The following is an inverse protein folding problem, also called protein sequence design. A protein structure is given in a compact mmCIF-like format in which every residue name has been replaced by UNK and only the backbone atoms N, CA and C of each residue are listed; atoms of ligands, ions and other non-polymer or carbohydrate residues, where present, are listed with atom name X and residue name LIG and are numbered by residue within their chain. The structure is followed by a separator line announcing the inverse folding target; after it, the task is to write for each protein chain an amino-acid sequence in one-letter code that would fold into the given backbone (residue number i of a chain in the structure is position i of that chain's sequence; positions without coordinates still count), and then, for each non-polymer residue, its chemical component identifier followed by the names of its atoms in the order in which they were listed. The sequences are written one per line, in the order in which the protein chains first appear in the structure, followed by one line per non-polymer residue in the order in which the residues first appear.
data_IF_147515255245
#
_entry.id   IF_147515255245
#
_cell.length_a   1.000
_cell.length_b   1.000
_cell.length_c   1.000
_cell.angle_alpha   90.00
_cell.angle_beta   90.00
_cell.angle_gamma   90.00
#
_symmetry.space_group_name_H-M   'P 1'
#
loop_
_entity.id
_entity.type
_entity.pdbx_description
1 polymer ?
#
# COMPACT_ATOMS: atom_id res chain seq x y z
N UNK A 1 35.51 19.04 27.29
CA UNK A 1 34.11 18.13 27.03
C UNK A 1 32.68 18.49 27.28
N UNK A 2 32.59 19.48 26.55
CA UNK A 2 31.12 20.04 25.87
C UNK A 2 30.68 19.29 25.12
N UNK A 3 29.97 18.47 24.72
CA UNK A 3 29.36 17.18 23.83
C UNK A 3 28.46 18.34 23.56
N UNK A 4 28.13 18.66 22.00
CA UNK A 4 26.33 18.39 21.39
C UNK A 4 25.16 18.88 22.07
N UNK A 5 25.06 19.64 22.48
CA UNK A 5 23.47 20.01 22.68
C UNK A 5 23.12 20.73 21.16
N UNK A 6 22.53 19.75 19.82
CA UNK A 6 21.73 20.48 19.57
C UNK A 6 21.08 21.96 19.14
N UNK A 7 21.77 22.47 18.86
CA UNK A 7 21.02 24.64 19.12
C UNK A 7 19.23 24.05 18.49
N UNK A 8 18.71 25.07 19.38
CA UNK A 8 16.87 24.97 19.44
C UNK A 8 17.02 25.57 18.29
N UNK A 9 17.48 26.20 16.84
CA UNK A 9 17.16 26.81 15.78
C UNK A 9 17.19 25.13 14.78
N UNK A 10 18.34 24.34 15.25
CA UNK A 10 18.20 23.07 14.26
C UNK A 10 17.19 22.00 14.84
N UNK A 11 16.55 22.33 15.55
CA UNK A 11 15.22 21.38 15.79
C UNK A 11 14.19 22.13 15.37
N UNK A 12 14.10 23.78 15.22
CA UNK A 12 13.14 24.19 14.60
C UNK A 12 13.17 24.18 13.48
N UNK A 13 14.05 23.65 12.63
CA UNK A 13 14.27 23.74 11.09
C UNK A 13 13.90 22.67 10.69
N UNK A 14 13.86 21.46 11.14
CA UNK A 14 13.59 19.73 11.28
C UNK A 14 12.15 19.74 11.12
N UNK A 15 11.79 20.98 12.54
CA UNK A 15 10.41 20.33 12.70
C UNK A 15 9.67 21.37 11.47
N UNK A 16 10.44 22.31 10.74
CA UNK A 16 9.78 23.33 10.23
C UNK A 16 9.60 22.70 8.62
N UNK A 17 10.98 21.63 8.47
CA UNK A 17 10.74 20.98 7.32
C UNK A 17 9.79 19.92 7.04
N UNK A 18 9.72 19.26 8.29
CA UNK A 18 8.75 18.21 8.82
C UNK A 18 7.70 18.64 8.11
N UNK A 19 7.12 19.74 8.81
CA UNK A 19 5.50 20.08 8.85
C UNK A 19 5.30 20.48 7.57
N UNK A 20 6.53 21.11 6.04
CA UNK A 20 6.28 21.48 4.89
C UNK A 20 5.69 20.40 4.59
N UNK A 21 6.96 19.57 4.26
CA UNK A 21 6.79 18.67 4.27
C UNK A 21 5.88 17.36 3.72
N UNK A 22 5.09 17.01 5.06
CA UNK A 22 3.29 16.86 5.35
C UNK A 22 2.72 17.70 4.75
N UNK A 23 2.61 18.96 4.79
CA UNK A 23 1.50 19.99 4.07
C UNK A 23 1.52 19.79 2.45
N UNK A 24 2.79 19.16 2.12
CA UNK A 24 2.83 19.51 0.33
C UNK A 24 2.09 17.77 0.56
N UNK A 25 2.58 16.55 1.19
CA UNK A 25 1.59 15.56 1.17
C UNK A 25 -0.06 15.44 1.09
N UNK A 26 -0.34 16.06 2.20
CA UNK A 26 -1.97 16.76 2.37
C UNK A 26 -2.34 17.14 0.50
N UNK A 27 -1.69 18.12 0.21
CA UNK A 27 -1.78 18.80 -1.12
C UNK A 27 -1.66 17.71 -1.82
N UNK A 28 -1.10 17.37 -1.93
CA UNK A 28 -0.82 16.26 -3.18
C UNK A 28 -1.83 14.95 -2.92
N UNK A 29 -2.16 14.51 -1.51
CA UNK A 29 -3.60 13.77 -1.83
C UNK A 29 -4.91 14.55 -1.97
N UNK A 30 -4.91 15.86 -1.77
CA UNK A 30 -6.30 16.96 -2.41
C UNK A 30 -6.29 17.00 -3.98
N UNK A 31 -5.07 17.11 -4.70
CA UNK A 31 -4.90 17.17 -5.97
C UNK A 31 -5.41 15.42 -6.44
N UNK A 32 -5.55 14.91 -5.75
CA UNK A 32 -5.80 13.28 -6.49
C UNK A 32 -7.04 12.92 -6.70
N UNK A 33 -7.67 13.59 -5.05
CA UNK A 33 -8.80 13.64 -5.23
C UNK A 33 -9.86 14.21 -6.22
N UNK A 34 -9.22 15.78 -7.14
CA UNK A 34 -9.94 16.37 -8.08
C UNK A 34 -9.91 15.22 -9.02
N UNK A 35 -8.68 14.49 -9.63
CA UNK A 35 -8.97 13.55 -10.40
C UNK A 35 -10.07 12.26 -10.23
N UNK A 36 -11.05 12.11 -9.39
CA UNK A 36 -11.65 11.21 -8.76
C UNK A 36 -13.04 11.46 -10.00
N UNK A 37 -13.27 12.38 -10.05
CA UNK A 37 -14.19 12.84 -11.27
C UNK A 37 -14.20 12.42 -12.69
N UNK A 38 -12.74 12.33 -12.79
CA UNK A 38 -12.53 12.78 -14.63
C UNK A 38 -12.32 10.57 -14.59
N UNK A 39 -11.79 9.91 -13.72
CA UNK A 39 -11.53 8.76 -13.65
C UNK A 39 -12.91 7.98 -13.59
N UNK A 40 -14.11 8.59 -12.73
CA UNK A 40 -15.13 7.86 -12.94
C UNK A 40 -16.01 8.30 -14.20
N UNK A 41 -15.44 9.17 -14.86
CA UNK A 41 -16.31 9.08 -16.01
C UNK A 41 -15.48 8.63 -17.08
N UNK A 42 -14.50 7.39 -16.82
CA UNK A 42 -13.72 6.69 -17.84
C UNK A 42 -14.62 5.70 -17.84
N UNK A 43 -14.10 5.00 -19.25
CA UNK A 43 -14.90 3.84 -20.05
C UNK A 43 -14.19 2.00 -18.81
N UNK A 44 -13.09 2.84 -18.24
CA UNK A 44 -12.09 2.13 -17.65
C UNK A 44 -13.01 1.89 -15.99
N UNK A 45 -13.08 2.62 -15.49
CA UNK A 45 -13.73 2.64 -14.11
C UNK A 45 -15.13 1.67 -14.23
N UNK A 46 -15.93 2.12 -15.05
CA UNK A 46 -17.41 1.42 -15.80
C UNK A 46 -16.94 -0.04 -15.52
N UNK A 47 -15.83 -0.72 -16.55
CA UNK A 47 -15.02 -1.91 -16.82
C UNK A 47 -14.78 -2.52 -15.31
N UNK A 48 -14.21 -1.89 -14.74
CA UNK A 48 -13.44 -2.36 -13.30
C UNK A 48 -14.63 -2.03 -12.63
N UNK A 49 -15.30 -1.72 -12.29
CA UNK A 49 -17.14 -1.77 -11.00
C UNK A 49 -17.88 -3.09 -11.63
N UNK A 50 -18.15 -3.28 -13.41
CA UNK A 50 -18.76 -4.05 -13.26
C UNK A 50 -18.44 -5.71 -13.28
N UNK A 51 -16.59 -5.42 -13.12
CA UNK A 51 -15.88 -6.99 -13.20
C UNK A 51 -15.93 -6.97 -11.89
N UNK A 52 -15.72 -6.11 -10.59
CA UNK A 52 -15.40 -6.26 -9.31
C UNK A 52 -16.95 -6.50 -8.53
N UNK A 53 -17.89 -6.77 -9.33
CA UNK A 53 -19.13 -6.92 -8.71
C UNK A 53 -19.64 -7.95 -8.88
N UNK A 54 -18.70 -8.93 -9.96
CA UNK A 54 -18.52 -10.42 -10.18
C UNK A 54 -17.40 -11.04 -8.90
N UNK A 55 -16.18 -9.95 -8.84
CA UNK A 55 -15.19 -10.62 -8.00
C UNK A 55 -14.46 -9.66 -7.63
N UNK A 56 -13.90 -9.48 -6.43
CA UNK A 56 -13.16 -8.54 -5.86
C UNK A 56 -11.51 -9.31 -6.08
N UNK A 57 -11.52 -10.23 -6.92
CA UNK A 57 -9.79 -10.33 -7.09
C UNK A 57 -9.56 -9.47 -8.58
N UNK A 58 -10.50 -8.82 -9.22
CA UNK A 58 -10.19 -7.72 -10.26
C UNK A 58 -9.66 -6.47 -9.83
N UNK A 59 -10.33 -6.20 -8.71
CA UNK A 59 -9.57 -4.77 -7.90
C UNK A 59 -8.03 -5.41 -7.62
N UNK A 60 -7.76 -6.43 -7.00
CA UNK A 60 -6.80 -6.84 -6.35
C UNK A 60 -5.62 -6.87 -7.39
N UNK A 61 -6.59 -7.59 -8.88
CA UNK A 61 -5.14 -7.30 -10.43
C UNK A 61 -5.09 -6.17 -11.32
N UNK A 62 -6.08 -5.56 -10.80
CA UNK A 62 -6.12 -3.39 -10.92
C UNK A 62 -5.11 -3.29 -10.53
N UNK A 63 -4.82 -3.05 -8.99
CA UNK A 63 -4.24 -3.00 -7.95
C UNK A 63 -2.77 -2.33 -8.83
N UNK A 64 -2.20 -4.19 -8.63
CA UNK A 64 -1.04 -4.87 -8.64
C UNK A 64 -0.42 -3.75 -10.16
N UNK A 65 -1.45 -3.67 -11.50
CA UNK A 65 -0.99 -3.47 -12.85
C UNK A 65 -0.79 -1.99 -12.39
N UNK A 66 -1.77 -1.55 -11.50
CA UNK A 66 -1.87 -0.10 -11.62
C UNK A 66 -0.14 0.60 -11.02
N UNK A 67 -0.17 -0.39 -9.95
CA UNK A 67 1.39 -0.17 -9.18
C UNK A 67 2.12 -0.45 -10.05
N UNK A 68 2.26 -1.67 -10.30
CA UNK A 68 3.67 -2.17 -11.32
C UNK A 68 3.92 -0.74 -12.23
N UNK A 69 2.88 -0.51 -13.32
CA UNK A 69 3.06 0.96 -14.25
C UNK A 69 3.34 2.21 -13.39
N UNK A 70 2.90 2.25 -12.45
CA UNK A 70 3.68 3.74 -11.76
C UNK A 70 4.58 3.98 -10.69
N UNK A 71 4.89 2.53 -10.57
CA UNK A 71 6.01 2.37 -9.58
C UNK A 71 6.05 2.64 -8.11
N UNK A 72 5.12 3.44 -7.67
CA UNK A 72 4.21 4.06 -6.52
C UNK A 72 2.98 3.33 -6.24
N UNK A 73 2.84 2.68 -4.85
CA UNK A 73 1.67 2.30 -4.26
C UNK A 73 1.26 3.37 -3.42
N UNK A 74 1.92 3.90 -2.44
CA UNK A 74 1.24 5.11 -2.02
C UNK A 74 0.68 6.21 -3.25
N UNK A 75 0.90 6.82 -4.48
CA UNK A 75 0.43 7.76 -5.14
C UNK A 75 -1.15 6.69 -5.57
N UNK A 76 -1.33 5.22 -5.96
CA UNK A 76 -2.32 4.09 -5.89
C UNK A 76 -3.12 4.22 -4.92
N UNK A 77 -2.84 3.69 -3.91
CA UNK A 77 -3.67 4.02 -2.41
C UNK A 77 -4.28 5.78 -2.69
N UNK A 78 -3.22 6.51 -2.71
CA UNK A 78 -4.03 7.89 -2.62
C UNK A 78 -5.09 8.62 -3.19
N UNK A 79 -5.09 7.94 -4.60
CA UNK A 79 -5.98 8.10 -5.29
C UNK A 79 -7.30 7.30 -5.19
N UNK A 80 -7.02 5.87 -4.54
CA UNK A 80 -8.34 5.19 -4.14
C UNK A 80 -8.86 5.77 -3.12
N UNK A 81 -8.26 6.05 -2.29
CA UNK A 81 -8.77 6.82 -0.94
C UNK A 81 -9.50 7.98 -1.38
N UNK A 82 -8.94 8.67 -2.24
CA UNK A 82 -9.55 10.11 -3.16
C UNK A 82 -11.45 8.96 -3.60
N UNK A 83 -11.27 8.44 -4.35
CA UNK A 83 -12.32 7.87 -5.10
C UNK A 83 -13.45 7.30 -3.57
N UNK A 84 -13.12 6.59 -3.03
CA UNK A 84 -13.71 6.29 -1.78
C UNK A 84 -14.42 7.67 -0.95
N UNK A 85 -13.44 8.78 -0.42
CA UNK A 85 -13.76 9.34 0.10
C UNK A 85 -14.93 10.20 -0.27
N UNK A 86 -15.11 10.67 -2.26
CA UNK A 86 -16.51 10.50 -2.40
C UNK A 86 -17.45 9.95 -2.90
N UNK A 87 -17.35 9.03 -2.58
CA UNK A 87 -18.35 7.83 -2.31
C UNK A 87 -18.59 6.87 -3.80
N UNK A 88 -17.43 7.13 -4.94
CA UNK A 88 -17.56 6.47 -6.24
C UNK A 88 -16.89 5.32 -6.20
N UNK A 89 -16.11 5.15 -5.04
CA UNK A 89 -15.85 3.42 -4.76
C UNK A 89 -15.75 2.93 -3.84
N UNK A 90 -16.85 1.76 -3.72
CA UNK A 90 -16.46 1.46 -2.57
C UNK A 90 -15.27 0.40 -1.72
N UNK A 91 -14.99 0.58 -0.17
CA UNK A 91 -14.25 0.46 0.94
C UNK A 91 -13.55 -0.77 0.34
N UNK A 92 -14.71 -1.95 -0.04
CA UNK A 92 -14.11 -3.47 0.15
C UNK A 92 -13.37 -3.22 -1.39
N UNK A 93 -13.42 -2.56 -2.74
CA UNK A 93 -12.97 -2.60 -3.48
C UNK A 93 -11.78 -2.19 -3.38
N UNK A 94 -11.84 -1.10 -2.86
CA UNK A 94 -10.73 0.10 -2.43
C UNK A 94 -9.31 -0.71 -1.96
N UNK A 95 -9.89 -1.87 -0.54
CA UNK A 95 -9.38 -2.90 -0.32
C UNK A 95 -8.76 -3.97 -0.70
N UNK A 96 -9.60 -4.36 -1.95
CA UNK A 96 -8.74 -5.23 -3.31
C UNK A 96 -7.94 -4.51 -3.62
N UNK A 97 -7.90 -3.45 -4.08
CA UNK A 97 -6.84 -2.62 -4.92
C UNK A 97 -5.58 -2.55 -4.31
N UNK A 98 -5.78 -2.30 -2.84
CA UNK A 98 -4.99 -1.86 -1.71
C UNK A 98 -3.66 -2.98 -1.55
N UNK A 99 -4.71 -4.25 -1.68
CA UNK A 99 -3.52 -5.30 -0.97
C UNK A 99 -3.00 -6.07 -2.58
N UNK A 100 -3.42 -5.66 -3.78
CA UNK A 100 -3.22 -5.44 -5.38
C UNK A 100 -1.97 -4.38 -5.20
N UNK A 101 -2.45 -3.21 -5.07
CA UNK A 101 -1.01 -2.42 -5.09
C UNK A 101 0.23 -3.24 -3.99
N UNK A 102 0.64 -3.39 -2.93
CA UNK A 102 1.56 -4.55 -2.69
C UNK A 102 1.89 -5.35 -3.42
N UNK A 103 1.13 -6.35 -4.20
CA UNK A 103 1.53 -7.02 -4.79
C UNK A 103 2.19 -6.35 -5.93
N UNK A 104 1.99 -5.30 -6.60
CA UNK A 104 2.02 -4.50 -7.78
C UNK A 104 3.94 -3.87 -7.16
N UNK A 105 4.12 -3.40 -6.04
CA UNK A 105 5.24 -3.09 -5.63
C UNK A 105 6.57 -3.79 -5.55
N UNK A 106 6.08 -4.79 -5.64
CA UNK A 106 7.11 -6.02 -6.25
C UNK A 106 7.94 -5.68 -7.30
N UNK A 107 7.69 -5.27 -8.16
CA UNK A 107 7.94 -5.08 -9.73
C UNK A 107 9.48 -4.28 -9.54
N UNK A 108 9.24 -3.49 -9.12
CA UNK A 108 10.13 -2.35 -8.67
C UNK A 108 11.31 -3.29 -8.44
N UNK A 109 11.31 -3.73 -7.31
CA UNK A 109 12.02 -4.37 -6.29
C UNK A 109 12.50 -5.44 -7.02
N UNK A 110 12.14 -6.21 -7.77
CA UNK A 110 12.44 -7.17 -8.94
C UNK A 110 13.33 -7.11 -10.34
N UNK A 111 12.68 -5.40 -10.45
CA UNK A 111 13.79 -4.87 -11.45
C UNK A 111 14.97 -4.29 -11.24
N UNK A 112 15.44 -3.97 -9.97
CA UNK A 112 16.27 -3.38 -8.70
C UNK A 112 17.14 -4.97 -8.78
N UNK A 113 16.70 -5.98 -8.67
CA UNK A 113 17.36 -7.28 -7.74
C UNK A 113 17.84 -7.78 -9.31
N UNK A 114 17.48 -7.66 -10.20
CA UNK A 114 18.24 -8.09 -12.15
C UNK A 114 19.50 -7.60 -11.78
N UNK A 115 19.82 -6.02 -11.17
CA UNK A 115 21.23 -5.39 -11.19
C UNK A 115 21.71 -5.85 -9.96
N UNK A 116 21.37 -6.59 -8.97
CA UNK A 116 21.91 -6.95 -8.08
C UNK A 116 22.79 -8.05 -7.52
N UNK A 117 23.36 -7.93 -6.18
CA UNK A 117 23.97 -8.99 -5.58
C UNK A 117 22.78 -10.17 -4.91
N UNK A 118 23.25 -11.70 -4.51
CA UNK A 118 22.97 -13.04 -4.61
C UNK A 118 21.87 -12.44 -3.09
N UNK A 119 22.48 -11.48 -2.21
CA UNK A 119 21.78 -11.23 -1.10
C UNK A 119 20.63 -10.23 -1.66
N UNK A 120 20.91 -9.18 -2.67
CA UNK A 120 19.97 -8.23 -3.29
C UNK A 120 18.22 -9.16 -3.71
N UNK A 121 18.76 -10.47 -4.66
CA UNK A 121 17.86 -10.91 -5.33
C UNK A 121 16.85 -11.94 -4.19
N UNK A 122 17.94 -12.25 -2.77
CA UNK A 122 16.98 -13.34 -1.95
C UNK A 122 16.19 -11.80 -1.26
N UNK A 123 16.42 -10.74 -1.00
CA UNK A 123 15.36 -9.53 -0.42
C UNK A 123 14.40 -9.56 -1.44
N UNK A 124 14.47 -9.06 -2.88
CA UNK A 124 13.71 -9.03 -3.41
C UNK A 124 12.36 -10.38 -3.82
N UNK A 125 13.02 -11.41 -3.51
CA UNK A 125 12.50 -12.91 -3.31
C UNK A 125 11.56 -13.08 -2.00
N UNK A 126 11.77 -12.45 -1.00
CA UNK A 126 11.21 -12.48 -0.21
C UNK A 126 10.15 -11.99 0.05
N UNK A 127 10.31 -10.55 -0.58
CA UNK A 127 9.45 -8.88 -0.73
C UNK A 127 8.38 -9.39 -1.49
N UNK A 128 8.70 -10.19 -2.82
CA UNK A 128 7.46 -10.91 -3.75
C UNK A 128 6.68 -12.42 -2.91
N UNK A 129 7.28 -12.86 -2.02
CA UNK A 129 6.92 -14.05 -1.40
C UNK A 129 5.80 -13.93 -0.19
N UNK A 130 6.52 -12.31 0.66
CA UNK A 130 5.31 -12.01 1.72
C UNK A 130 3.84 -11.58 1.04
N UNK A 131 4.60 -10.44 -0.52
CA UNK A 131 3.46 -9.49 -0.74
C UNK A 131 2.09 -10.38 -1.12
N UNK A 132 2.91 -11.50 -2.38
CA UNK A 132 2.15 -12.32 -2.58
C UNK A 132 1.34 -13.17 -2.12
N UNK A 133 1.75 -14.03 -1.48
CA UNK A 133 1.48 -14.67 -0.35
C UNK A 133 0.91 -14.13 0.59
N UNK A 134 0.59 -12.61 1.23
CA UNK A 134 -0.23 -12.41 2.10
C UNK A 134 -1.38 -11.82 1.26
N UNK A 135 -1.62 -11.38 0.21
CA UNK A 135 -2.55 -11.09 -0.80
C UNK A 135 -3.33 -12.07 -1.29
N UNK A 136 -3.14 -13.24 -1.36
CA UNK A 136 -3.30 -14.60 -1.97
C UNK A 136 -4.12 -14.68 -0.80
N UNK A 137 -3.69 -14.96 0.84
CA UNK A 137 -3.76 -15.33 2.19
C UNK A 137 -5.30 -14.20 2.59
N UNK A 138 -5.51 -13.16 1.91
CA UNK A 138 -6.21 -12.07 2.23
C UNK A 138 -7.11 -11.70 1.37
N UNK A 139 -7.41 -11.95 0.24
CA UNK A 139 -7.84 -11.91 -0.76
C UNK A 139 -9.48 -12.48 -0.31
N UNK A 140 -9.72 -13.79 0.25
CA UNK A 140 -10.84 -14.13 0.50
C UNK A 140 -11.28 -13.32 1.92
N UNK A 141 -10.62 -12.97 2.17
CA UNK A 141 -10.86 -11.76 3.81
C UNK A 141 -10.84 -10.58 3.78
N UNK A 142 -11.55 -9.73 2.56
CA UNK A 142 -11.40 -8.66 2.03
C UNK A 142 -12.99 -7.96 2.84
N UNK A 143 -13.99 -8.80 3.11
CA UNK A 143 -14.86 -8.13 3.27
C UNK A 143 -14.99 -8.14 5.23
N UNK A 144 -14.23 -9.11 5.75
CA UNK A 144 -13.74 -9.12 7.24
C UNK A 144 -12.81 -8.30 7.67
N UNK A 145 -11.95 -7.87 6.45
CA UNK A 145 -11.01 -7.13 6.61
C UNK A 145 -11.63 -5.68 6.68
N UNK A 146 -12.60 -4.92 5.76
CA UNK A 146 -13.71 -3.80 5.56
C UNK A 146 -14.37 -3.95 7.08
N UNK A 147 -15.07 -5.29 7.82
CA UNK A 147 -15.92 -5.28 8.73
C UNK A 147 -14.92 -4.48 10.13
N UNK A 148 -13.76 -4.98 10.11
CA UNK A 148 -12.66 -4.52 10.89
C UNK A 148 -12.63 -2.90 10.68
N UNK A 149 -12.23 -3.02 9.71
CA UNK A 149 -12.18 -1.49 9.95
C UNK A 149 -13.54 -0.31 9.78
N UNK A 150 -14.32 -0.61 9.45
CA UNK A 150 -15.29 0.01 9.81
C UNK A 150 -15.42 0.49 11.56
N UNK A 151 -15.14 -1.03 12.12
CA UNK A 151 -15.23 -0.66 13.69
C UNK A 151 -14.66 0.45 14.44
N UNK A 152 -13.41 0.73 13.45
CA UNK A 152 -12.31 1.94 13.71
C UNK A 152 -13.03 3.43 13.31
N UNK A 153 -13.57 3.13 12.05
CA UNK A 153 -13.98 4.15 11.46
C UNK A 153 -14.96 4.65 10.46
N UNK A 154 -16.17 5.28 10.16
CA UNK A 154 -16.70 5.73 9.54
C UNK A 154 -16.53 5.92 8.09
N UNK A 155 -15.56 6.86 8.10
CA UNK A 155 -14.97 7.29 7.10
C UNK A 155 -14.35 6.32 5.71
N UNK A 156 -15.01 5.57 4.89
CA UNK A 156 -14.58 4.97 3.60
C UNK A 156 -12.72 5.13 3.36
N UNK A 157 -12.69 6.56 2.84
CA UNK A 157 -10.95 6.46 2.76
C UNK A 157 -10.09 5.96 4.09
N UNK A 158 -10.58 6.22 4.94
CA UNK A 158 -10.19 5.34 6.13
C UNK A 158 -9.96 4.58 7.00
N UNK A 159 -11.16 3.67 6.18
CA UNK A 159 -11.58 2.05 6.41
C UNK A 159 -9.88 1.46 5.40
N UNK A 160 -9.68 1.67 4.25
CA UNK A 160 -8.79 1.58 2.80
C UNK A 160 -7.70 1.30 3.88
N UNK A 161 -7.56 2.92 4.22
CA UNK A 161 -5.75 2.80 5.08
C UNK A 161 -5.68 1.72 6.43
N UNK A 162 -6.77 1.64 6.94
CA UNK A 162 -6.50 0.84 8.23
C UNK A 162 -6.76 -0.87 7.87
N UNK A 163 -7.34 -0.97 7.31
CA UNK A 163 -7.29 -2.45 6.67
C UNK A 163 -6.00 -2.36 5.72
N UNK A 164 -5.30 -1.67 5.28
CA UNK A 164 -3.69 -1.93 4.70
C UNK A 164 -2.91 -2.30 6.12
N UNK A 165 -2.94 -1.53 6.81
CA UNK A 165 -2.55 -1.00 8.31
C UNK A 165 -2.42 -2.88 8.87
N UNK A 166 -3.32 -3.17 8.97
CA UNK A 166 -4.07 -4.58 9.48
C UNK A 166 -3.26 -5.47 8.34
N UNK A 167 -3.45 -5.59 7.54
CA UNK A 167 -2.98 -6.84 6.40
C UNK A 167 -1.56 -6.76 6.40
N UNK A 168 -0.95 -5.80 6.99
CA UNK A 168 0.62 -5.33 6.89
C UNK A 168 1.05 -6.07 8.23
N UNK A 169 0.27 -5.18 9.00
CA UNK A 169 0.76 -6.15 10.70
C UNK A 169 1.03 -7.32 10.63
N UNK A 170 -0.36 -7.92 9.86
CA UNK A 170 -0.70 -9.75 10.39
C UNK A 170 0.58 -10.35 9.69
N UNK A 171 0.54 -9.76 8.23
CA UNK A 171 1.76 -10.19 7.21
C UNK A 171 3.07 -10.51 8.35
N UNK A 172 3.28 -9.38 8.27
CA UNK A 172 4.58 -9.28 9.20
C UNK A 172 4.67 -10.60 10.21
N UNK A 173 3.56 -10.20 11.08
CA UNK A 173 3.69 -11.05 12.42
C UNK A 173 4.26 -12.64 12.17
N UNK A 174 3.54 -13.16 10.66
CA UNK A 174 3.18 -14.26 10.63
C UNK A 174 4.70 -15.06 9.42
N UNK A 175 4.97 -14.02 9.05
CA UNK A 175 6.26 -13.73 8.74
C UNK A 175 7.28 -14.09 9.70
N UNK A 176 7.41 -13.45 11.08
CA UNK A 176 8.43 -13.38 11.89
C UNK A 176 9.02 -14.51 12.47
N UNK A 177 8.24 -15.96 12.29
CA UNK A 177 8.49 -17.25 13.00
C UNK A 177 9.08 -17.56 11.63
N UNK A 178 8.35 -17.45 10.29
CA UNK A 178 9.77 -18.04 8.85
C UNK A 178 10.81 -17.62 9.10
N UNK A 179 11.45 -16.21 9.37
CA UNK A 179 12.80 -15.67 9.18
C UNK A 179 13.38 -15.93 10.75
N UNK A 180 12.91 -16.44 11.78
CA UNK A 180 13.98 -16.82 12.60
C UNK A 180 14.24 -18.46 12.78
N UNK A 181 13.26 -19.14 11.92
CA UNK A 181 13.45 -20.57 11.58
C UNK A 181 15.05 -20.85 10.80
N UNK A 182 15.97 -21.27 11.60
CA UNK A 182 17.39 -21.95 11.24
C UNK A 182 17.81 -22.26 10.09
N UNK A 183 16.18 -22.89 9.17
CA UNK A 183 16.69 -23.16 7.95
C UNK A 183 17.53 -22.26 6.76
N UNK A 184 17.40 -21.06 7.13
CA UNK A 184 18.44 -20.20 6.20
C UNK A 184 20.12 -19.95 6.72
N UNK A 185 20.39 -20.79 8.14
CA UNK A 185 21.70 -20.45 8.41
C UNK A 185 22.74 -20.92 7.89
N UNK A 186 22.59 -22.03 7.20
CA UNK A 186 23.43 -22.71 6.31
C UNK A 186 23.88 -22.48 5.02
N UNK A 187 25.02 -21.34 4.68
CA UNK A 187 25.59 -21.45 3.25
C UNK A 187 25.98 -20.10 3.04
N UNK A 188 27.28 -19.92 3.92
CA UNK A 188 28.70 -19.38 4.01
C UNK A 188 29.59 -20.05 3.69
#
# INVERSE_FOLDING_TARGET
MVGAAGTPLHALRHSAVAAAGFGLLLLGMTMMQELAPRIEASPLYDWLLARAAESLWWGLAAGAVLTALIHSSAAVIAMIMGLAATGAMPPELGIAVVLGANVGTCATGLLAACASSSAGRAVALAHVALNLGGALLFAPLIGELQWLSALLTDQPAAQIARAQTIFNLVCSLLALPICYLPLWRERS
#
